data_IF_179132360078
#
_entry.id   IF_179132360078
#
_cell.length_a   1.000
_cell.length_b   1.000
_cell.length_c   1.000
_cell.angle_alpha   90.00
_cell.angle_beta   90.00
_cell.angle_gamma   90.00
#
_symmetry.space_group_name_H-M   'P 1'
#
loop_
_entity.id
_entity.type
_entity.pdbx_description
1 polymer ?
#
# COMPACT_ATOMS: atom_id res chain seq x y z
N UNK A 1 41.31 -64.57 -0.38
CA UNK A 1 41.11 -63.46 -1.37
C UNK A 1 39.63 -63.39 -1.34
N UNK A 2 39.36 -61.59 -0.89
CA UNK A 2 37.79 -61.25 -0.58
C UNK A 2 37.18 -61.72 -2.55
N UNK A 3 35.91 -62.33 -2.46
CA UNK A 3 35.50 -62.55 -3.69
C UNK A 3 34.73 -61.11 -4.02
N UNK A 4 35.32 -60.23 -4.12
CA UNK A 4 33.98 -58.80 -4.18
C UNK A 4 33.69 -58.66 -5.52
N UNK A 5 33.33 -59.34 -6.25
CA UNK A 5 32.45 -59.37 -7.81
C UNK A 5 31.27 -60.13 -7.55
N UNK A 6 30.91 -60.50 -6.46
CA UNK A 6 29.28 -60.89 -6.25
C UNK A 6 28.83 -60.54 -5.08
N UNK A 7 29.19 -59.46 -4.34
CA UNK A 7 28.46 -59.21 -2.96
C UNK A 7 27.09 -58.41 -3.10
N UNK A 8 26.49 -58.25 -2.85
CA UNK A 8 25.05 -57.56 -3.40
C UNK A 8 24.89 -56.50 -2.15
N UNK A 9 25.95 -56.32 -1.19
CA UNK A 9 25.92 -55.53 -0.19
C UNK A 9 26.35 -54.10 -0.24
N UNK A 10 27.82 -54.27 -1.64
CA UNK A 10 28.80 -53.87 -2.61
C UNK A 10 28.13 -53.02 -3.40
N UNK A 11 27.13 -53.87 -3.91
CA UNK A 11 26.55 -53.61 -5.34
C UNK A 11 25.53 -52.16 -4.95
N UNK A 12 24.68 -51.87 -3.34
CA UNK A 12 23.68 -51.42 -2.96
C UNK A 12 24.69 -50.21 -2.58
N UNK A 13 26.03 -50.11 -1.86
CA UNK A 13 26.98 -49.71 -1.67
C UNK A 13 27.36 -48.32 -2.53
N UNK A 14 27.56 -48.89 -3.99
CA UNK A 14 28.01 -48.15 -4.93
C UNK A 14 27.21 -47.55 -5.55
N UNK A 15 25.37 -48.29 -5.51
CA UNK A 15 24.60 -47.36 -6.29
C UNK A 15 24.24 -46.15 -5.10
N UNK A 16 24.06 -46.66 -4.02
CA UNK A 16 23.85 -45.61 -3.12
C UNK A 16 24.41 -43.75 -3.25
N UNK A 17 26.59 -44.42 -3.52
CA UNK A 17 27.09 -43.36 -3.86
C UNK A 17 26.40 -42.79 -4.99
N UNK A 18 26.60 -43.48 -6.38
CA UNK A 18 25.65 -42.81 -7.34
C UNK A 18 24.67 -41.91 -7.06
N UNK A 19 23.65 -42.07 -6.46
CA UNK A 19 22.61 -41.57 -6.47
C UNK A 19 22.72 -40.37 -5.39
N UNK A 20 23.85 -40.32 -4.10
CA UNK A 20 24.19 -39.44 -3.68
C UNK A 20 25.30 -38.10 -4.67
N UNK A 21 25.93 -38.54 -5.39
CA UNK A 21 26.50 -38.30 -6.45
C UNK A 21 25.40 -36.92 -7.33
N UNK A 22 24.85 -37.88 -7.74
CA UNK A 22 23.72 -37.34 -9.18
C UNK A 22 22.29 -36.31 -7.82
N UNK A 23 22.40 -36.36 -6.77
CA UNK A 23 22.06 -35.40 -5.76
C UNK A 23 22.19 -34.04 -5.81
N UNK A 24 24.16 -34.30 -6.00
CA UNK A 24 24.50 -32.43 -5.99
C UNK A 24 24.45 -32.10 -7.57
N UNK A 25 24.10 -32.53 -8.44
CA UNK A 25 23.83 -31.39 -9.76
C UNK A 25 22.21 -31.33 -10.07
N UNK A 26 21.92 -32.39 -9.33
CA UNK A 26 20.31 -31.77 -9.43
C UNK A 26 19.77 -30.27 -8.46
N UNK A 27 20.93 -30.35 -6.66
CA UNK A 27 20.15 -29.43 -5.89
C UNK A 27 20.77 -28.06 -6.68
N UNK A 28 22.12 -28.17 -7.41
CA UNK A 28 22.64 -27.03 -8.34
C UNK A 28 21.89 -25.98 -8.97
N UNK A 29 21.26 -27.25 -10.11
CA UNK A 29 20.31 -26.51 -11.23
C UNK A 29 19.21 -25.83 -10.30
N UNK A 30 18.86 -26.71 -9.30
CA UNK A 30 17.64 -25.95 -8.41
C UNK A 30 18.15 -24.66 -8.35
N UNK A 31 19.17 -25.16 -7.11
CA UNK A 31 19.25 -23.13 -7.09
C UNK A 31 19.63 -22.12 -7.33
N UNK A 32 20.29 -22.57 -9.07
CA UNK A 32 20.30 -21.46 -10.45
C UNK A 32 18.94 -20.99 -10.48
N UNK A 33 18.09 -22.23 -10.16
CA UNK A 33 17.06 -22.02 -10.83
C UNK A 33 16.14 -20.93 -9.93
N UNK A 34 16.36 -21.07 -8.98
CA UNK A 34 15.72 -20.48 -7.79
C UNK A 34 16.56 -19.05 -7.80
N UNK A 35 18.21 -18.65 -8.11
CA UNK A 35 18.67 -17.70 -8.03
C UNK A 35 18.10 -16.72 -9.46
N UNK A 36 17.60 -17.11 -10.83
CA UNK A 36 17.12 -16.94 -11.64
C UNK A 36 15.67 -15.93 -11.32
N UNK A 37 14.21 -17.12 -10.53
CA UNK A 37 13.39 -16.34 -10.49
C UNK A 37 13.66 -15.09 -9.77
N UNK A 38 14.33 -15.05 -8.40
CA UNK A 38 14.54 -14.10 -7.54
C UNK A 38 15.10 -12.74 -7.97
N UNK A 39 16.09 -12.96 -8.84
CA UNK A 39 16.50 -11.75 -9.97
C UNK A 39 15.82 -11.67 -10.56
N UNK A 40 15.06 -12.13 -11.50
CA UNK A 40 14.13 -11.74 -12.10
C UNK A 40 12.75 -10.96 -11.22
N UNK A 41 12.24 -11.37 -10.45
CA UNK A 41 11.29 -10.58 -9.17
C UNK A 41 11.45 -9.22 -9.00
N UNK A 42 13.11 -9.30 -8.74
CA UNK A 42 13.59 -8.07 -7.56
C UNK A 42 13.82 -7.03 -8.90
N UNK A 43 14.21 -7.37 -10.45
CA UNK A 43 14.10 -6.64 -11.30
C UNK A 43 12.96 -6.30 -11.97
N UNK A 44 11.25 -6.60 -11.77
CA UNK A 44 10.48 -6.20 -11.82
C UNK A 44 9.82 -5.39 -11.24
N UNK A 45 10.96 -5.36 -9.56
CA UNK A 45 10.01 -4.95 -8.72
C UNK A 45 10.74 -3.45 -7.98
N UNK A 46 11.99 -3.32 -8.47
CA UNK A 46 12.82 -2.23 -9.17
C UNK A 46 12.46 -1.14 -10.01
N UNK A 47 12.05 -1.97 -11.75
CA UNK A 47 11.25 -1.32 -12.45
C UNK A 47 10.18 -0.35 -11.79
N UNK A 48 9.18 -1.19 -10.95
CA UNK A 48 8.15 -0.49 -10.93
C UNK A 48 7.96 0.25 -9.40
N UNK A 49 8.80 0.40 -8.84
CA UNK A 49 9.15 1.33 -7.49
C UNK A 49 9.53 2.03 -8.30
N UNK A 50 9.96 2.77 -9.04
CA UNK A 50 10.91 3.93 -9.67
C UNK A 50 9.70 4.31 -10.81
N UNK A 51 8.33 3.80 -10.98
CA UNK A 51 7.23 3.97 -11.17
C UNK A 51 5.82 4.34 -10.82
N UNK A 52 6.16 4.28 -9.44
CA UNK A 52 5.20 4.42 -8.49
C UNK A 52 4.25 3.36 -7.69
N UNK A 53 4.93 2.45 -8.10
CA UNK A 53 4.62 0.72 -7.24
C UNK A 53 3.17 0.34 -7.74
N UNK A 54 2.40 -0.19 -6.69
CA UNK A 54 1.00 -0.34 -6.67
C UNK A 54 0.48 1.10 -5.64
N UNK A 55 -0.24 1.72 -6.41
CA UNK A 55 -0.74 3.00 -6.03
C UNK A 55 -2.55 2.70 -5.59
N UNK A 56 -3.04 3.16 -4.76
CA UNK A 56 -4.40 3.64 -4.19
C UNK A 56 -4.20 5.20 -3.92
N UNK A 57 -5.49 4.80 -4.72
CA UNK A 57 -5.48 6.74 -5.49
C UNK A 57 -7.19 6.67 -4.64
N UNK A 58 -7.45 7.73 -3.50
CA UNK A 58 -8.52 8.21 -3.30
C UNK A 58 -9.33 9.15 -3.86
N UNK A 59 -10.58 9.31 -4.57
CA UNK A 59 -11.35 10.53 -4.87
C UNK A 59 -11.11 12.01 -4.26
N UNK A 60 -11.39 12.59 -5.03
CA UNK A 60 -11.89 14.20 -3.85
C UNK A 60 -12.79 14.73 -3.22
N UNK A 61 -12.35 14.40 -1.99
CA UNK A 61 -13.30 15.31 -0.48
C UNK A 61 -13.19 16.92 -0.55
N UNK A 62 -14.35 17.27 -0.18
CA UNK A 62 -14.33 18.96 0.58
C UNK A 62 -14.51 18.77 2.30
N UNK A 63 -13.47 19.94 2.41
CA UNK A 63 -13.16 19.58 4.16
C UNK A 63 -13.84 21.51 4.07
N UNK A 64 -14.28 21.05 5.28
CA UNK A 64 -15.44 22.27 5.89
C UNK A 64 -14.87 23.21 7.04
N UNK A 65 -13.96 23.91 7.48
CA UNK A 65 -13.73 24.04 8.67
C UNK A 65 -15.01 25.71 9.77
N UNK A 66 -14.94 24.30 11.15
CA UNK A 66 -16.01 25.17 11.73
C UNK A 66 -15.75 25.55 13.17
N UNK A 67 -16.31 26.69 13.69
CA UNK A 67 -16.33 26.51 15.19
C UNK A 67 -17.32 25.99 15.91
N UNK A 68 -16.68 24.78 16.94
CA UNK A 68 -17.81 24.35 17.94
C UNK A 68 -17.20 24.96 19.16
N UNK A 69 -18.36 25.43 19.82
CA UNK A 69 -18.43 25.43 21.73
C UNK A 69 -18.63 23.89 22.17
N UNK A 70 -17.10 23.99 23.13
CA UNK A 70 -17.29 22.61 24.14
C UNK A 70 -17.39 22.83 25.59
N UNK A 71 -17.49 22.19 26.06
CA UNK A 71 -17.66 22.32 27.65
C UNK A 71 -16.42 21.69 28.08
N UNK A 72 -15.62 22.46 28.08
CA UNK A 72 -14.11 21.33 29.06
C UNK A 72 -14.15 22.18 31.10
N UNK A 73 -14.12 20.47 31.48
CA UNK A 73 -14.15 20.88 32.98
C UNK A 73 -12.66 20.81 32.86
N UNK A 74 -12.62 22.35 33.87
CA UNK A 74 -11.00 22.79 34.54
C UNK A 74 -11.47 23.23 35.79
N UNK A 75 -10.36 23.00 36.41
CA UNK A 75 -9.97 23.53 38.17
C UNK A 75 -9.44 24.46 38.17
N UNK A 76 -10.69 25.17 38.72
CA UNK A 76 -10.43 26.83 39.37
C UNK A 76 -8.86 26.62 40.29
N UNK A 77 -8.71 28.09 40.49
CA UNK A 77 -7.55 27.74 41.90
C UNK A 77 -7.54 27.16 42.99
N UNK A 78 -8.89 26.99 43.37
CA UNK A 78 -9.51 26.26 44.49
C UNK A 78 -9.63 24.63 44.65
N UNK A 79 -9.29 24.40 42.85
CA UNK A 79 -8.91 22.89 43.33
C UNK A 79 -11.22 22.51 42.72
N UNK A 80 -11.29 23.09 42.50
CA UNK A 80 -12.88 22.73 42.36
C UNK A 80 -13.28 22.67 40.85
N UNK A 81 -14.08 21.50 40.54
CA UNK A 81 -14.14 21.78 38.99
C UNK A 81 -15.52 22.67 38.10
N UNK A 82 -14.95 23.49 37.43
CA UNK A 82 -15.75 24.68 36.96
C UNK A 82 -16.06 24.01 35.10
N UNK A 83 -17.11 23.71 34.77
CA UNK A 83 -17.23 23.80 33.34
C UNK A 83 -17.08 25.47 32.89
N UNK A 84 -16.48 25.32 31.40
CA UNK A 84 -15.93 26.21 30.67
C UNK A 84 -16.16 26.57 29.07
N UNK A 85 -16.89 26.91 29.03
CA UNK A 85 -17.28 26.93 27.30
C UNK A 85 -15.41 27.49 26.99
N UNK A 86 -15.25 26.65 25.99
CA UNK A 86 -13.76 26.84 24.62
C UNK A 86 -14.47 26.60 23.75
N UNK A 87 -13.95 27.61 22.63
CA UNK A 87 -14.42 27.43 21.31
C UNK A 87 -13.10 26.51 20.59
N UNK A 88 -13.53 25.54 20.10
CA UNK A 88 -12.68 24.51 19.39
C UNK A 88 -12.93 24.79 17.94
N UNK A 89 -11.92 24.65 16.91
CA UNK A 89 -12.03 24.56 15.68
C UNK A 89 -12.10 22.99 15.28
N UNK A 90 -12.89 22.54 14.34
CA UNK A 90 -13.38 21.35 14.11
C UNK A 90 -13.03 21.43 12.59
N UNK A 91 -13.09 19.99 11.76
CA UNK A 91 -13.14 19.46 10.55
C UNK A 91 -14.45 19.11 9.91
N UNK A 92 -14.84 18.94 9.23
CA UNK A 92 -16.11 18.36 8.51
C UNK A 92 -15.56 18.20 6.88
N UNK A 93 -15.80 16.94 6.71
CA UNK A 93 -15.40 15.90 5.46
C UNK A 93 -16.25 15.62 4.55
N UNK A 94 -16.87 16.12 3.99
CA UNK A 94 -18.01 15.78 2.95
C UNK A 94 -17.47 15.21 1.49
N UNK A 95 -18.14 13.93 1.12
CA UNK A 95 -18.21 12.89 0.41
C UNK A 95 -18.91 13.92 -0.98
N UNK A 96 -17.98 13.55 -2.50
CA UNK A 96 -18.91 13.77 -3.44
C UNK A 96 -19.80 13.15 -3.84
N UNK A 97 -21.66 13.54 -4.37
CA UNK A 97 -22.57 12.84 -4.44
C UNK A 97 -22.33 12.01 -5.87
N UNK A 98 -21.70 12.63 -6.53
CA UNK A 98 -21.10 11.12 -8.20
C UNK A 98 -19.87 11.93 -8.06
N UNK A 99 -19.39 10.74 -8.11
CA UNK A 99 -17.54 10.76 -8.84
C UNK A 99 -17.48 10.18 -9.74
N UNK A 100 -16.92 11.09 -11.05
CA UNK A 100 -17.04 10.63 -12.47
C UNK A 100 -15.12 10.43 -12.37
N UNK A 101 -14.74 8.95 -13.00
CA UNK A 101 -13.47 8.71 -12.66
C UNK A 101 -13.41 8.55 -14.42
N UNK A 102 -12.07 9.16 -15.07
CA UNK A 102 -11.54 9.26 -16.71
C UNK A 102 -10.19 8.75 -16.62
N UNK A 103 -9.71 7.96 -16.94
CA UNK A 103 -8.35 7.15 -16.68
C UNK A 103 -8.24 6.41 -18.35
N UNK A 104 -6.91 7.18 -18.88
CA UNK A 104 -5.97 6.96 -19.95
C UNK A 104 -4.98 6.60 -19.72
N UNK A 105 -4.76 5.33 -19.94
CA UNK A 105 -3.57 4.57 -18.92
C UNK A 105 -3.10 3.97 -20.17
N UNK A 106 -2.01 3.70 -20.95
CA UNK A 106 -0.74 3.11 -21.44
C UNK A 106 -0.26 2.33 -20.59
N UNK A 107 0.04 1.03 -21.82
CA UNK A 107 1.06 0.33 -21.30
C UNK A 107 1.86 -0.17 -22.05
N UNK A 108 3.44 0.25 -21.62
CA UNK A 108 4.80 -0.02 -21.93
C UNK A 108 6.20 -1.14 -21.64
N UNK A 109 6.32 -2.17 -22.30
CA UNK A 109 6.96 -2.70 -22.09
C UNK A 109 8.81 -1.99 -22.30
N UNK A 110 8.77 -1.77 -21.17
CA UNK A 110 10.33 -2.05 -20.25
C UNK A 110 11.36 -3.20 -19.95
N UNK A 111 12.46 -2.94 -20.55
CA UNK A 111 13.13 -3.65 -20.57
C UNK A 111 14.56 -3.40 -19.50
N UNK A 112 15.26 -4.51 -18.60
CA UNK A 112 16.41 -4.31 -17.76
C UNK A 112 17.21 -5.77 -18.59
N UNK A 113 17.96 -5.65 -18.76
CA UNK A 113 18.89 -6.15 -19.02
C UNK A 113 18.49 -7.29 -20.52
N UNK A 114 18.17 -8.87 -19.56
CA UNK A 114 16.77 -10.19 -20.09
C UNK A 114 15.42 -9.89 -19.56
N UNK A 115 15.44 -9.10 -18.36
CA UNK A 115 13.87 -9.20 -18.08
C UNK A 115 13.36 -8.02 -18.74
N UNK A 116 11.77 -8.07 -18.78
CA UNK A 116 10.87 -7.04 -19.52
C UNK A 116 9.82 -7.29 -18.19
N UNK A 117 9.42 -5.93 -17.69
CA UNK A 117 8.10 -5.45 -17.13
C UNK A 117 7.56 -4.53 -18.00
N UNK A 118 6.00 -4.94 -17.70
CA UNK A 118 4.83 -3.94 -18.23
C UNK A 118 4.71 -2.69 -17.03
N UNK A 119 4.61 -2.02 -17.12
CA UNK A 119 4.52 -0.62 -16.57
C UNK A 119 3.34 0.37 -17.32
N UNK A 120 2.82 0.43 -16.58
CA UNK A 120 1.23 1.48 -16.88
C UNK A 120 1.57 3.34 -16.30
N UNK A 121 1.52 4.18 -17.19
CA UNK A 121 1.58 5.41 -17.86
C UNK A 121 -0.01 5.90 -17.93
N UNK A 122 -0.30 6.85 -17.52
CA UNK A 122 -1.75 7.55 -17.91
C UNK A 122 -1.79 8.94 -16.94
N UNK A 123 -2.91 9.52 -17.88
CA UNK A 123 -3.37 10.47 -16.76
C UNK A 123 -4.92 9.65 -16.14
N UNK A 124 -5.49 10.61 -15.22
CA UNK A 124 -6.14 9.87 -14.05
C UNK A 124 -6.92 11.62 -14.03
N UNK A 125 -8.28 11.24 -14.20
CA UNK A 125 -8.71 13.06 -13.88
C UNK A 125 -10.53 12.19 -13.20
N UNK A 126 -10.23 12.92 -12.31
CA UNK A 126 -11.29 12.85 -10.93
C UNK A 126 -11.99 14.39 -11.59
N UNK A 127 -13.44 13.99 -11.25
CA UNK A 127 -14.62 15.57 -11.36
C UNK A 127 -15.52 14.63 -10.32
N UNK A 128 -15.53 15.35 -9.14
CA UNK A 128 -16.59 15.43 -7.98
C UNK A 128 -17.84 16.15 -8.18
N UNK A 129 -19.29 15.64 -7.91
CA UNK A 129 -19.94 16.84 -7.52
C UNK A 129 -20.39 16.85 -6.06
N UNK A 130 -20.47 17.77 -5.80
CA UNK A 130 -20.91 17.79 -4.15
C UNK A 130 -21.96 18.95 -4.00
N UNK A 131 -23.13 18.14 -3.32
CA UNK A 131 -23.96 19.05 -2.40
C UNK A 131 -23.48 20.03 -1.38
N UNK A 132 -24.19 21.44 -1.81
CA UNK A 132 -23.16 22.41 -0.82
C UNK A 132 -24.26 21.98 0.64
N UNK A 133 -23.13 21.87 1.50
CA UNK A 133 -23.36 21.81 2.74
C UNK A 133 -24.35 22.69 3.70
N UNK A 134 -24.99 21.98 4.02
CA UNK A 134 -26.28 22.81 4.81
C UNK A 134 -25.86 23.12 6.60
N UNK A 135 -26.10 24.16 6.92
CA UNK A 135 -26.20 24.09 8.36
C UNK A 135 -26.50 22.83 9.63
N UNK A 136 -27.35 22.23 8.80
CA UNK A 136 -27.92 20.94 9.43
C UNK A 136 -27.53 20.13 9.85
N UNK A 137 -26.13 19.68 8.65
CA UNK A 137 -25.10 18.77 8.45
C UNK A 137 -24.11 18.94 9.43
N UNK A 138 -23.94 20.25 9.91
CA UNK A 138 -22.99 20.35 11.23
C UNK A 138 -23.41 19.95 12.60
N UNK A 139 -22.75 20.09 13.93
CA UNK A 139 -23.45 19.91 15.29
C UNK A 139 -23.95 21.00 15.26
N UNK A 140 -24.89 21.35 16.34
CA UNK A 140 -25.85 21.98 16.86
C UNK A 140 -25.03 23.27 17.56
N UNK A 141 -23.75 22.85 18.52
CA UNK A 141 -22.93 23.60 18.78
C UNK A 141 -21.78 24.36 17.59
N UNK A 142 -22.30 24.80 16.30
CA UNK A 142 -21.41 25.49 15.30
C UNK A 142 -21.70 26.86 15.96
N UNK A 143 -21.11 27.56 15.90
CA UNK A 143 -20.82 28.81 15.96
C UNK A 143 -20.68 29.94 15.17
N UNK A 144 -19.45 29.56 14.00
CA UNK A 144 -18.89 30.13 12.55
C UNK A 144 -17.99 29.45 12.11
N UNK A 145 -18.44 29.45 10.59
CA UNK A 145 -17.93 28.52 9.18
C UNK A 145 -16.69 29.65 9.07
N UNK A 146 -15.59 28.95 9.26
CA UNK A 146 -14.21 30.43 9.01
C UNK A 146 -14.35 29.77 7.09
N UNK A 147 -14.48 30.43 6.71
CA UNK A 147 -14.39 30.60 5.12
C UNK A 147 -15.19 31.67 4.78
N UNK A 148 -15.50 32.88 5.14
CA UNK A 148 -16.08 34.29 4.55
C UNK A 148 -14.95 35.27 4.87
N UNK A 149 -14.18 35.17 4.36
CA UNK A 149 -13.04 37.21 4.05
C UNK A 149 -14.01 38.22 4.67
N UNK A 150 -14.41 38.82 5.29
CA UNK A 150 -14.91 39.98 5.87
C UNK A 150 -14.28 41.19 4.42
N UNK A 151 -15.22 41.45 3.71
CA UNK A 151 -14.62 42.67 3.15
C UNK A 151 -15.36 44.07 4.15
#
# INVERSE_FOLDING_TARGET
>A
MFKIQSSVSLRILILGIMLGLLLIPINLVGSLVFERQARAGEAIEEMSSKWGGKQEMAGPFLVIPYQALEEEIREDKHGKEIRVQVNVFKEMYFLPEKLNLETDLKAEKRKRGIYEAVLYHGNVKFQGNFKQPSISDFPMNTKKFSGRNQK
#
